data_IF_574473867135
#
_entry.id   IF_574473867135
#
_cell.length_a   1.000
_cell.length_b   1.000
_cell.length_c   1.000
_cell.angle_alpha   90.00
_cell.angle_beta   90.00
_cell.angle_gamma   90.00
#
_symmetry.space_group_name_H-M   'P 1'
#
loop_
_entity.id
_entity.type
_entity.pdbx_description
1 polymer ?
#
# COMPACT_ATOMS: atom_id res chain seq x y z
N UNK A 1 -4.84 -10.61 -19.28
CA UNK A 1 -4.90 -10.56 -17.69
C UNK A 1 -5.21 -8.93 -17.89
N UNK A 2 -6.35 -8.60 -17.03
CA UNK A 2 -6.90 -7.67 -16.73
C UNK A 2 -6.23 -7.20 -15.14
N UNK A 3 -5.54 -5.96 -14.79
CA UNK A 3 -4.88 -5.72 -13.88
C UNK A 3 -5.62 -4.27 -13.29
N UNK A 4 -5.75 -4.37 -11.95
CA UNK A 4 -6.13 -3.20 -11.25
C UNK A 4 -5.05 -2.38 -10.82
N UNK A 5 -5.24 -1.20 -10.45
CA UNK A 5 -4.64 -0.33 -9.54
C UNK A 5 -5.77 -0.41 -8.10
N UNK A 6 -4.47 -0.62 -6.90
CA UNK A 6 -5.59 -0.63 -5.72
C UNK A 6 -4.85 0.49 -5.25
N UNK A 7 -4.97 1.98 -4.65
CA UNK A 7 -4.58 2.90 -3.64
C UNK A 7 -4.75 2.35 -2.34
N UNK A 8 -3.62 1.96 -2.03
CA UNK A 8 -3.34 1.54 -0.26
C UNK A 8 -2.76 2.98 0.34
N UNK A 9 -3.78 3.22 1.49
CA UNK A 9 -3.33 4.33 2.53
C UNK A 9 -2.42 3.30 3.77
N UNK A 10 -1.37 3.64 4.15
CA UNK A 10 -0.49 3.01 5.24
C UNK A 10 -0.54 3.78 6.08
N UNK A 11 -0.47 3.19 7.37
CA UNK A 11 -0.86 4.70 8.84
C UNK A 11 0.64 3.86 9.36
N UNK A 12 1.49 4.95 9.42
CA UNK A 12 2.30 4.57 10.14
C UNK A 12 2.18 4.98 11.98
N UNK A 13 3.29 3.77 13.10
CA UNK A 13 3.03 3.57 14.00
C UNK A 13 3.16 5.03 14.72
N UNK A 14 3.91 5.94 14.41
CA UNK A 14 4.33 7.01 15.10
C UNK A 14 5.08 8.17 14.07
N UNK A 15 4.99 9.56 14.40
CA UNK A 15 5.72 10.41 13.06
C UNK A 15 7.38 10.22 13.05
N UNK A 16 7.87 9.41 14.48
CA UNK A 16 9.32 9.12 14.10
C UNK A 16 8.82 8.23 12.91
N UNK A 17 7.85 7.64 12.52
CA UNK A 17 8.71 6.26 11.53
C UNK A 17 8.77 7.04 10.43
N UNK A 18 9.86 6.70 9.39
CA UNK A 18 10.31 6.63 8.30
C UNK A 18 9.46 5.95 6.82
N UNK A 19 9.06 7.03 6.31
CA UNK A 19 8.21 6.78 5.16
C UNK A 19 8.56 5.94 4.37
N UNK A 20 9.83 6.48 4.09
CA UNK A 20 10.70 5.70 2.72
C UNK A 20 11.69 4.32 3.45
N UNK A 21 11.81 4.01 4.30
CA UNK A 21 11.92 3.27 5.29
C UNK A 21 11.07 1.96 5.03
N UNK A 22 9.55 2.70 5.09
CA UNK A 22 8.31 1.59 5.02
C UNK A 22 8.34 1.61 3.79
N UNK A 23 8.32 2.30 2.86
CA UNK A 23 7.99 2.04 1.64
C UNK A 23 8.99 0.58 0.94
N UNK A 24 10.49 0.76 1.27
CA UNK A 24 10.93 0.07 1.33
C UNK A 24 11.16 -1.48 1.38
N UNK A 25 10.58 -1.74 3.19
CA UNK A 25 10.00 -2.62 3.60
C UNK A 25 8.86 -2.99 2.51
N UNK A 26 7.64 -2.71 2.80
CA UNK A 26 6.91 -3.14 1.84
C UNK A 26 7.10 -3.29 0.62
N UNK A 27 7.60 -2.74 -0.10
CA UNK A 27 8.15 -2.85 -1.67
C UNK A 27 9.23 -4.41 -1.57
N UNK A 28 9.73 -4.93 -0.36
CA UNK A 28 10.58 -5.78 -0.19
C UNK A 28 10.03 -7.22 -0.16
N UNK A 29 8.46 -6.85 0.76
CA UNK A 29 7.29 -7.94 0.66
C UNK A 29 6.43 -7.98 0.09
N UNK A 30 6.05 -7.39 -1.17
CA UNK A 30 4.97 -7.44 -1.67
C UNK A 30 5.05 -9.02 -2.96
N UNK A 31 4.17 -9.49 -3.23
CA UNK A 31 4.39 -10.34 -4.18
C UNK A 31 4.65 -10.12 -5.12
N UNK A 32 5.90 -10.81 -6.00
CA UNK A 32 6.13 -10.58 -7.41
C UNK A 32 5.07 -10.25 -8.42
N UNK A 33 3.88 -11.00 -8.36
CA UNK A 33 2.54 -10.03 -9.13
C UNK A 33 2.21 -8.86 -8.69
N UNK A 34 2.59 -8.14 -7.49
CA UNK A 34 1.84 -7.08 -7.13
C UNK A 34 3.48 -5.68 -7.78
N UNK A 35 3.00 -4.68 -7.92
CA UNK A 35 4.08 -3.30 -8.65
C UNK A 35 3.79 -2.12 -7.70
N UNK A 36 4.45 -1.64 -7.29
CA UNK A 36 4.13 -0.28 -6.82
C UNK A 36 4.70 0.85 -8.28
N UNK A 37 2.99 0.97 -8.38
CA UNK A 37 3.74 2.30 -9.54
C UNK A 37 3.72 3.53 -8.76
N UNK A 38 3.34 3.86 -7.82
CA UNK A 38 3.58 5.52 -7.62
C UNK A 38 3.60 5.29 -5.91
N UNK A 39 4.37 6.42 -5.29
CA UNK A 39 4.02 6.42 -3.85
C UNK A 39 3.80 7.83 -3.64
N UNK A 40 3.24 8.58 -2.96
CA UNK A 40 3.02 10.38 -2.32
C UNK A 40 2.48 9.70 -0.74
N UNK A 41 2.74 10.74 -0.53
CA UNK A 41 2.35 11.23 1.11
C UNK A 41 1.21 12.38 1.71
N UNK A 42 0.52 11.92 2.52
CA UNK A 42 -0.51 12.53 3.14
C UNK A 42 -0.39 13.12 4.10
N UNK A 43 -0.52 14.34 4.74
CA UNK A 43 -0.59 14.93 5.93
C UNK A 43 -1.91 14.36 6.16
N UNK A 44 -1.84 14.15 7.67
CA UNK A 44 -3.57 13.52 8.58
C UNK A 44 -3.56 14.48 9.34
N UNK A 45 -2.73 14.42 11.10
CA UNK A 45 -2.53 15.75 11.77
C UNK A 45 -1.25 15.46 12.78
N UNK A 46 -0.99 16.44 13.55
CA UNK A 46 0.10 16.30 14.36
C UNK A 46 1.29 16.34 13.95
N UNK A 47 1.50 16.45 12.41
CA UNK A 47 3.08 15.92 12.14
C UNK A 47 2.90 14.70 11.76
N UNK A 48 1.82 13.74 11.87
CA UNK A 48 1.86 12.10 11.21
C UNK A 48 1.52 12.30 9.51
N UNK A 49 2.42 11.89 9.03
CA UNK A 49 1.94 11.87 7.67
C UNK A 49 1.60 9.95 7.17
N UNK A 50 0.44 9.60 6.64
CA UNK A 50 0.45 8.63 5.83
C UNK A 50 1.15 8.66 4.40
N UNK A 51 1.17 7.02 4.15
CA UNK A 51 2.10 6.80 2.87
C UNK A 51 1.04 6.20 1.93
N UNK A 52 0.87 6.69 0.81
CA UNK A 52 0.13 6.44 0.09
C UNK A 52 0.67 5.56 -1.05
N UNK A 53 0.23 4.30 -1.70
CA UNK A 53 0.90 3.30 -2.26
C UNK A 53 -0.07 3.04 -3.44
N UNK A 54 -0.04 3.17 -5.07
CA UNK A 54 -0.43 2.77 -5.92
C UNK A 54 -0.32 1.66 -5.89
N UNK A 55 -0.63 0.07 -5.82
CA UNK A 55 -0.33 -0.90 -6.29
C UNK A 55 -1.21 -1.73 -7.64
N UNK A 56 -0.58 -1.47 -8.51
CA UNK A 56 -1.25 -2.39 -9.39
C UNK A 56 -0.86 -4.17 -9.57
N UNK A 57 -1.79 -4.92 -9.47
CA UNK A 57 -1.93 -6.13 -9.26
C UNK A 57 -3.29 -6.73 -9.79
N UNK A 58 -3.21 -8.44 -10.67
CA UNK A 58 -3.87 -9.05 -11.10
C UNK A 58 -5.47 -9.20 -10.56
N UNK A 59 -6.44 -8.55 -11.32
CA UNK A 59 -7.72 -8.54 -11.23
C UNK A 59 -8.58 -9.98 -10.80
N UNK A 60 -8.10 -10.83 -10.98
CA UNK A 60 -8.36 -12.44 -10.90
C UNK A 60 -7.31 -12.60 -9.76
N UNK A 61 -6.88 -11.81 -8.50
CA UNK A 61 -6.47 -12.37 -7.21
C UNK A 61 -7.47 -12.90 -6.30
N UNK A 62 -7.18 -13.88 -5.68
CA UNK A 62 -7.93 -14.99 -4.93
C UNK A 62 -7.88 -14.23 -3.63
N UNK A 63 -9.04 -13.86 -2.88
CA UNK A 63 -8.95 -12.76 -2.13
C UNK A 63 -9.28 -11.46 -2.65
N UNK A 64 -8.77 -10.88 -3.57
CA UNK A 64 -8.91 -9.54 -3.77
C UNK A 64 -7.74 -8.61 -3.41
N UNK A 65 -7.96 -7.59 -2.33
CA UNK A 65 -7.13 -7.06 -1.38
C UNK A 65 -6.38 -7.67 -0.38
N UNK A 66 -7.48 -8.50 0.12
CA UNK A 66 -7.08 -8.72 1.77
C UNK A 66 -5.85 -9.17 2.02
N UNK A 67 -4.93 -9.76 1.22
CA UNK A 67 -3.68 -10.21 0.91
C UNK A 67 -2.54 -9.23 0.91
N UNK A 68 -3.00 -7.75 -0.08
CA UNK A 68 -2.56 -7.07 0.40
C UNK A 68 -2.46 -5.89 1.28
N UNK A 69 -3.60 -5.97 1.89
CA UNK A 69 -3.54 -5.45 3.48
C UNK A 69 -3.09 -6.46 4.47
N UNK A 70 -3.21 -7.59 4.31
CA UNK A 70 -2.60 -8.31 5.31
C UNK A 70 -0.60 -8.47 5.34
N UNK A 71 -0.27 -8.35 4.04
CA UNK A 71 0.76 -8.42 4.03
C UNK A 71 1.35 -7.00 4.93
N UNK A 72 0.88 -5.76 4.53
CA UNK A 72 1.27 -4.59 4.69
C UNK A 72 0.94 -4.21 6.67
N UNK A 73 0.13 -5.11 6.75
CA UNK A 73 0.02 -4.86 8.14
C UNK A 73 1.04 -5.35 9.18
N UNK A 74 0.84 -6.19 8.62
CA UNK A 74 2.28 -7.46 9.70
C UNK A 74 4.02 -6.86 9.38
N UNK A 75 3.96 -5.40 8.86
CA UNK A 75 4.93 -4.73 8.85
C UNK A 75 5.34 -3.73 10.28
N UNK A 76 6.90 -4.35 10.78
CA UNK A 76 7.23 -3.08 11.54
C UNK A 76 6.90 -1.60 11.33
N UNK A 77 6.36 -1.21 12.40
CA UNK A 77 6.28 0.52 11.85
C UNK A 77 4.93 0.83 11.02
N UNK A 78 4.23 -0.06 10.60
CA UNK A 78 2.82 0.03 9.77
C UNK A 78 1.99 -0.13 11.32
N UNK A 79 1.22 0.69 11.75
CA UNK A 79 -0.35 0.55 12.77
C UNK A 79 -1.40 -0.16 11.78
N UNK A 80 -1.65 0.59 10.55
CA UNK A 80 -2.94 -0.10 9.74
C UNK A 80 -2.20 0.38 8.46
N UNK A 81 -3.05 -0.41 7.63
CA UNK A 81 -3.24 -0.20 5.75
C UNK A 81 -4.64 -0.32 5.70
N UNK A 82 -5.34 0.61 4.37
CA UNK A 82 -6.28 0.50 4.43
C UNK A 82 -6.83 1.06 2.49
N UNK A 83 -7.32 -0.38 2.51
CA UNK A 83 -7.71 0.56 0.47
C UNK A 83 -8.83 1.37 0.65
N UNK A 84 -8.00 2.31 -0.17
CA UNK A 84 -9.15 3.41 -0.37
C UNK A 84 -9.73 3.61 -1.44
N UNK A 85 -9.31 3.20 -2.37
CA UNK A 85 -9.66 2.89 -3.59
C UNK A 85 -8.94 1.75 -5.02
N UNK A 86 -10.10 1.43 -5.45
CA UNK A 86 -10.05 0.72 -6.55
C UNK A 86 -10.60 0.92 -7.79
N UNK A 87 -9.24 0.63 -8.60
CA UNK A 87 -9.69 1.32 -10.61
C UNK A 87 -9.03 0.21 -11.49
N UNK A 88 -9.77 -0.25 -12.37
CA UNK A 88 -9.31 -1.02 -13.23
C UNK A 88 -8.63 -0.55 -14.12
N UNK A 89 -7.63 -1.16 -14.93
CA UNK A 89 -6.19 -0.37 -16.07
C UNK A 89 -6.91 -0.76 -17.15
N UNK A 90 -8.09 0.15 -17.48
CA UNK A 90 -8.98 0.00 -18.94
C UNK A 90 -7.70 0.25 -20.16
N UNK A 91 -7.58 -0.55 -21.12
CA UNK A 91 -6.51 -0.46 -22.32
C UNK A 91 -7.44 -0.72 -23.71
#
# INVERSE_FOLDING_TARGET
MTDVLVVLKVFPDSDEVNLDNLYTDISSKLPKEYKIIRKETEPIAFGLNALILYVQMPEQTEGGTDNLEEVVNNIQGVSHAEVVGITRLGF
#
